data_IF_711325112715
#
_entry.id   IF_711325112715
#
_cell.length_a   1.000
_cell.length_b   1.000
_cell.length_c   1.000
_cell.angle_alpha   90.00
_cell.angle_beta   90.00
_cell.angle_gamma   90.00
#
_symmetry.space_group_name_H-M   'P 1'
#
loop_
_entity.id
_entity.type
_entity.pdbx_description
1 polymer ?
#
# COMPACT_ATOMS: atom_id res chain seq x y z
N UNK A 1 -22.75 5.25 -23.47
CA UNK A 1 -21.15 4.23 -23.28
C UNK A 1 -21.04 2.76 -22.79
N UNK A 2 -21.53 3.26 -21.41
CA UNK A 2 -21.17 1.94 -20.25
C UNK A 2 -21.89 0.42 -21.01
N UNK A 3 -22.86 0.61 -21.48
CA UNK A 3 -23.53 -0.71 -22.11
C UNK A 3 -22.91 -1.36 -23.17
N UNK A 4 -22.05 -0.92 -24.06
CA UNK A 4 -21.77 -1.13 -24.97
C UNK A 4 -20.22 -1.33 -24.72
N UNK A 5 -19.41 -0.72 -23.99
CA UNK A 5 -18.28 -1.16 -23.29
C UNK A 5 -18.09 -2.69 -21.97
N UNK A 6 -19.11 -2.66 -21.66
CA UNK A 6 -19.70 -3.59 -21.02
C UNK A 6 -19.29 -5.40 -22.15
N UNK A 7 -20.32 -5.18 -23.10
CA UNK A 7 -20.71 -5.82 -24.14
C UNK A 7 -19.78 -6.41 -24.99
N UNK A 8 -18.68 -5.36 -24.87
CA UNK A 8 -17.06 -5.29 -25.77
C UNK A 8 -16.16 -6.30 -24.64
N UNK A 9 -16.42 -5.76 -23.37
CA UNK A 9 -15.55 -6.73 -22.49
C UNK A 9 -15.72 -8.19 -22.20
N UNK A 10 -17.15 -8.21 -22.24
CA UNK A 10 -17.52 -9.91 -22.01
C UNK A 10 -16.56 -10.48 -23.49
N UNK A 11 -17.00 -9.92 -24.72
CA UNK A 11 -16.29 -10.61 -26.35
C UNK A 11 -15.48 -10.47 -26.29
N UNK A 12 -14.04 -9.23 -25.78
CA UNK A 12 -13.04 -9.32 -25.52
C UNK A 12 -12.33 -10.60 -24.89
N UNK A 13 -12.62 -10.79 -23.25
CA UNK A 13 -12.43 -11.88 -22.24
C UNK A 13 -13.24 -12.60 -22.22
N UNK A 14 -12.84 -13.57 -22.97
CA UNK A 14 -13.76 -14.78 -23.40
C UNK A 14 -12.95 -15.62 -22.19
N UNK A 15 -11.96 -15.75 -22.40
CA UNK A 15 -11.20 -16.66 -21.39
C UNK A 15 -10.42 -15.81 -20.25
N UNK A 16 -10.66 -16.60 -19.14
CA UNK A 16 -9.56 -15.89 -18.10
C UNK A 16 -8.30 -15.54 -18.59
N UNK A 17 -7.43 -15.88 -19.11
CA UNK A 17 -5.99 -15.27 -19.25
C UNK A 17 -6.04 -14.51 -20.50
N UNK A 18 -7.02 -14.45 -21.52
CA UNK A 18 -7.25 -13.06 -21.94
C UNK A 18 -7.61 -11.98 -21.33
N UNK A 19 -8.67 -12.47 -20.01
CA UNK A 19 -8.57 -11.17 -18.93
C UNK A 19 -7.88 -10.59 -18.26
N UNK A 20 -6.65 -11.54 -17.92
CA UNK A 20 -5.65 -11.29 -16.95
C UNK A 20 -4.47 -10.49 -17.99
N UNK A 21 -4.60 -10.65 -18.78
CA UNK A 21 -3.54 -10.06 -20.24
C UNK A 21 -4.27 -8.38 -20.16
N UNK A 22 -5.18 -8.36 -20.35
CA UNK A 22 -6.00 -7.00 -20.54
C UNK A 22 -5.93 -5.85 -19.70
N UNK A 23 -5.74 -6.61 -18.15
CA UNK A 23 -5.52 -6.22 -16.82
C UNK A 23 -3.93 -6.05 -16.84
N UNK A 24 -3.04 -6.45 -16.82
CA UNK A 24 -1.72 -6.46 -17.56
C UNK A 24 -1.48 -5.10 -17.75
N UNK A 25 -2.18 -5.21 -19.28
CA UNK A 25 -1.88 -3.52 -20.05
C UNK A 25 -2.06 -2.86 -19.49
N UNK A 26 -3.56 -2.74 -19.10
CA UNK A 26 -3.90 -1.76 -18.41
C UNK A 26 -2.84 -1.06 -17.16
N UNK A 27 -2.78 -1.79 -15.55
CA UNK A 27 -1.64 -2.06 -15.37
C UNK A 27 -0.34 -1.14 -15.67
N UNK A 28 0.45 -1.97 -16.66
CA UNK A 28 1.64 -1.44 -16.61
C UNK A 28 1.28 0.50 -17.90
N UNK A 29 0.79 0.77 -18.57
CA UNK A 29 -0.02 1.72 -18.74
C UNK A 29 0.03 2.83 -17.48
N UNK A 30 -0.35 2.67 -16.21
CA UNK A 30 -1.21 3.49 -15.56
C UNK A 30 0.71 3.51 -14.75
N UNK A 31 1.30 2.37 -14.60
CA UNK A 31 2.19 2.38 -13.67
C UNK A 31 3.52 3.04 -14.37
N UNK A 32 3.28 3.26 -15.58
CA UNK A 32 4.53 4.29 -16.20
C UNK A 32 3.96 5.90 -16.56
N UNK A 33 2.74 6.21 -15.90
CA UNK A 33 2.64 7.11 -15.57
C UNK A 33 2.96 7.62 -13.97
N UNK A 34 3.00 6.88 -13.37
CA UNK A 34 3.38 6.93 -11.62
C UNK A 34 2.05 6.86 -10.98
N UNK A 35 1.30 6.65 -11.90
CA UNK A 35 -0.36 6.35 -11.20
C UNK A 35 -0.18 4.85 -9.93
N UNK A 36 -0.74 5.01 -8.56
CA UNK A 36 -0.79 4.06 -8.24
C UNK A 36 -1.73 3.13 -8.21
N UNK A 37 -1.91 1.72 -8.60
CA UNK A 37 -2.95 0.80 -8.89
C UNK A 37 -3.21 0.14 -7.81
N UNK A 38 -4.64 0.01 -7.61
CA UNK A 38 -4.85 -1.53 -6.26
C UNK A 38 -5.75 -2.41 -6.85
N UNK A 39 -5.51 -3.18 -7.02
CA UNK A 39 -6.05 -4.56 -7.68
C UNK A 39 -6.86 -5.39 -6.99
N UNK A 40 -8.67 -5.63 -7.25
CA UNK A 40 -9.04 -6.19 -6.73
C UNK A 40 -9.53 -7.93 -7.00
N UNK A 41 -8.84 -8.98 -6.46
CA UNK A 41 -8.82 -10.47 -6.66
C UNK A 41 -10.21 -11.11 -5.77
N UNK A 42 -10.53 -12.01 -6.23
CA UNK A 42 -11.65 -12.95 -5.64
C UNK A 42 -11.11 -13.82 -4.81
N UNK A 43 -10.18 -14.37 -5.09
CA UNK A 43 -9.39 -15.50 -4.26
C UNK A 43 -7.72 -15.09 -4.11
N UNK A 44 -6.77 -16.17 -3.55
CA UNK A 44 -5.44 -15.97 -3.17
C UNK A 44 -5.13 -16.51 -4.65
N UNK A 45 -5.47 -17.51 -5.02
CA UNK A 45 -5.13 -18.18 -6.14
C UNK A 45 -5.18 -17.35 -7.14
N UNK A 46 -6.19 -16.30 -7.60
CA UNK A 46 -6.22 -15.22 -8.46
C UNK A 46 -4.91 -14.40 -7.91
N UNK A 47 -5.01 -13.68 -7.07
CA UNK A 47 -3.70 -12.76 -7.39
C UNK A 47 -2.80 -13.42 -6.88
N UNK A 48 -2.21 -14.74 -7.30
CA UNK A 48 -1.07 -15.06 -7.29
C UNK A 48 -0.51 -15.21 -8.73
N UNK A 49 -1.77 -15.74 -9.39
CA UNK A 49 -1.64 -15.94 -10.47
C UNK A 49 -1.09 -14.44 -11.24
N UNK A 50 -1.75 -13.34 -11.07
CA UNK A 50 -1.80 -12.11 -11.54
C UNK A 50 -0.26 -11.77 -11.30
N UNK A 51 -0.23 -12.21 -9.97
CA UNK A 51 1.43 -11.51 -9.39
C UNK A 51 2.38 -12.29 -10.33
N UNK A 52 2.34 -13.41 -11.05
CA UNK A 52 3.07 -13.94 -11.91
C UNK A 52 3.41 -13.46 -12.86
N UNK A 53 2.05 -12.74 -13.93
CA UNK A 53 2.22 -12.04 -14.93
C UNK A 53 2.78 -11.03 -14.12
N UNK A 54 2.86 -10.25 -13.78
CA UNK A 54 3.73 -8.84 -13.05
C UNK A 54 4.89 -8.54 -13.76
N UNK A 55 5.42 -10.06 -12.43
CA UNK A 55 6.56 -10.35 -12.50
C UNK A 55 7.24 -11.03 -13.81
N UNK A 56 6.63 -11.58 -14.89
CA UNK A 56 7.53 -11.98 -15.98
C UNK A 56 6.81 -10.57 -16.44
N UNK A 57 6.25 -9.49 -16.36
CA UNK A 57 6.77 -7.89 -16.98
C UNK A 57 7.86 -7.19 -16.51
N UNK A 58 8.20 -7.59 -15.04
CA UNK A 58 9.24 -6.61 -14.41
C UNK A 58 8.71 -5.64 -13.67
N UNK A 59 7.34 -5.39 -13.26
CA UNK A 59 6.63 -4.62 -12.63
C UNK A 59 6.85 -5.14 -11.31
N UNK A 60 7.43 -4.21 -10.39
CA UNK A 60 7.40 -4.22 -9.03
C UNK A 60 5.93 -3.97 -8.39
N UNK A 61 5.32 -5.18 -7.68
CA UNK A 61 4.33 -5.01 -6.69
C UNK A 61 4.42 -5.70 -5.91
N UNK A 62 3.43 -5.63 -4.53
CA UNK A 62 3.01 -6.19 -3.52
C UNK A 62 1.55 -6.95 -3.71
N UNK A 63 1.64 -7.86 -3.17
CA UNK A 63 0.43 -8.87 -2.78
C UNK A 63 -0.41 -8.81 -1.68
N UNK A 64 -1.38 -8.40 -1.28
CA UNK A 64 -1.91 -8.47 0.14
C UNK A 64 -2.95 -8.98 0.05
N UNK A 65 -3.39 -10.62 0.67
CA UNK A 65 -3.84 -11.24 0.77
C UNK A 65 -4.04 -11.72 2.52
N UNK A 66 -5.13 -12.59 2.81
CA UNK A 66 -5.17 -13.63 4.42
C UNK A 66 -3.85 -14.13 4.84
N UNK A 67 -3.24 -14.31 4.37
CA UNK A 67 -1.89 -15.05 4.19
C UNK A 67 -1.41 -14.38 5.00
N UNK A 68 -1.13 -12.57 4.98
CA UNK A 68 0.14 -11.78 5.16
C UNK A 68 -0.55 -11.07 6.18
N UNK A 69 -1.12 -11.25 7.09
CA UNK A 69 -1.70 -9.73 8.10
C UNK A 69 -1.00 -9.28 8.63
N UNK A 70 0.29 -9.60 9.18
CA UNK A 70 1.43 -8.74 10.08
C UNK A 70 1.93 -8.16 8.88
N UNK A 71 1.75 -8.03 7.65
CA UNK A 71 2.36 -7.42 6.86
C UNK A 71 1.41 -6.38 6.19
N UNK A 72 0.44 -6.39 6.76
CA UNK A 72 -0.95 -5.61 5.96
C UNK A 72 -0.79 -4.28 6.25
N UNK A 73 -0.56 -3.83 6.81
CA UNK A 73 -0.15 -2.66 7.61
C UNK A 73 0.69 -1.70 6.70
N UNK A 74 2.29 -2.42 6.40
CA UNK A 74 3.47 -2.15 5.67
C UNK A 74 2.58 -1.83 4.48
N UNK A 75 2.03 -2.79 3.74
CA UNK A 75 1.28 -2.45 2.73
C UNK A 75 0.50 -1.40 2.21
N UNK A 76 -0.68 -1.50 3.17
CA UNK A 76 -1.25 -0.66 3.22
C UNK A 76 -0.97 1.16 3.13
N UNK A 77 0.04 0.90 4.11
CA UNK A 77 0.98 2.74 3.94
C UNK A 77 1.77 2.42 2.29
N UNK A 78 2.16 1.80 2.07
CA UNK A 78 2.46 2.07 0.52
C UNK A 78 1.94 2.13 -0.55
N UNK A 79 0.80 1.36 -0.68
CA UNK A 79 -0.31 0.95 -1.63
C UNK A 79 -0.46 2.88 -2.28
N UNK A 80 -0.62 3.28 -1.93
CA UNK A 80 -0.54 5.11 -2.20
C UNK A 80 0.74 5.79 -2.79
N UNK A 81 1.75 5.09 -2.82
CA UNK A 81 3.01 5.74 -3.38
C UNK A 81 2.65 5.74 -4.85
N UNK A 82 3.60 6.88 -5.69
CA UNK A 82 3.63 6.79 -6.74
C UNK A 82 4.47 5.47 -7.35
N UNK A 83 3.77 5.47 -8.30
CA UNK A 83 3.81 4.20 -9.48
C UNK A 83 3.58 2.90 -8.43
N UNK A 84 3.03 2.54 -7.18
CA UNK A 84 2.62 1.92 -6.21
C UNK A 84 1.92 1.02 -7.11
N UNK A 85 2.18 -0.87 -7.23
CA UNK A 85 1.12 -1.90 -7.60
C UNK A 85 0.91 -2.60 -6.31
N UNK A 86 -0.54 -2.78 -6.14
CA UNK A 86 -0.98 -3.67 -4.71
C UNK A 86 -1.97 -4.43 -5.84
N UNK A 87 -2.05 -5.91 -5.27
CA UNK A 87 -2.88 -6.69 -5.68
C UNK A 87 -3.85 -7.08 -4.27
N UNK A 88 -4.39 -6.82 -3.98
CA UNK A 88 -5.30 -7.25 -2.94
C UNK A 88 -6.61 -8.49 -3.36
N UNK A 89 -6.98 -9.20 -1.86
CA UNK A 89 -8.27 -10.21 -2.25
C UNK A 89 -8.94 -9.74 -1.07
N UNK A 90 -10.46 -9.86 -1.70
CA UNK A 90 -11.72 -8.90 -1.17
C UNK A 90 -11.63 -9.20 0.50
N UNK A 91 -10.93 -10.22 1.29
CA UNK A 91 -10.90 -10.31 2.71
C UNK A 91 -9.90 -9.91 2.90
N UNK A 92 -8.68 -9.11 2.45
CA UNK A 92 -7.76 -8.59 3.35
C UNK A 92 -7.74 -6.98 2.94
N UNK A 93 -7.88 -6.41 1.96
CA UNK A 93 -8.19 -4.77 1.53
C UNK A 93 -9.74 -4.15 2.29
N UNK A 94 -10.02 -4.92 2.87
CA UNK A 94 -11.44 -4.76 3.49
C UNK A 94 -11.47 -3.35 4.61
N UNK A 95 -12.28 -2.00 3.59
CA UNK A 95 -12.10 -1.49 5.36
C UNK A 95 -10.90 -0.33 5.29
N UNK A 96 -9.87 -0.10 4.59
CA UNK A 96 -8.81 -0.26 4.54
C UNK A 96 -8.48 1.39 3.95
N UNK A 97 -7.77 2.72 4.59
CA UNK A 97 -8.14 3.62 3.94
C UNK A 97 -6.27 3.79 3.43
N UNK A 98 -6.73 4.33 1.56
CA UNK A 98 -5.25 4.19 1.75
C UNK A 98 -4.67 5.86 1.33
N UNK A 99 -3.60 6.02 1.46
CA UNK A 99 -3.01 7.51 1.52
C UNK A 99 -2.44 8.19 0.35
N UNK A 100 -2.99 8.70 -0.14
CA UNK A 100 -2.48 9.10 -1.54
C UNK A 100 -1.06 9.43 -1.25
N UNK A 101 0.46 8.95 -1.96
CA UNK A 101 1.51 9.78 -1.54
C UNK A 101 2.15 8.75 -0.38
N UNK A 102 1.52 7.63 0.27
CA UNK A 102 2.03 6.80 1.36
C UNK A 102 1.27 7.66 3.06
N UNK A 103 1.76 6.96 4.09
CA UNK A 103 1.68 6.93 5.16
C UNK A 103 2.90 7.37 5.94
N UNK A 104 2.88 8.88 6.53
CA UNK A 104 4.15 9.52 6.81
C UNK A 104 4.14 9.18 8.14
N UNK A 105 2.78 8.96 9.02
CA UNK A 105 3.56 7.62 10.27
C UNK A 105 3.89 6.99 10.14
N UNK A 106 3.49 5.94 9.60
CA UNK A 106 4.07 4.58 9.80
C UNK A 106 5.67 4.72 9.07
N UNK A 107 6.21 5.43 8.40
CA UNK A 107 7.43 5.49 7.35
C UNK A 107 8.19 5.47 8.62
N UNK A 108 7.74 6.29 9.62
CA UNK A 108 8.32 7.23 10.96
C UNK A 108 8.50 6.53 11.38
N UNK A 109 7.63 5.74 12.10
CA UNK A 109 7.60 4.49 13.07
C UNK A 109 8.60 3.61 12.71
N UNK A 110 8.41 2.87 11.63
CA UNK A 110 9.69 2.15 10.59
C UNK A 110 10.93 2.55 10.69
N UNK A 111 10.98 3.68 10.18
CA UNK A 111 12.13 4.31 9.97
C UNK A 111 12.81 4.08 11.68
N UNK A 112 12.33 4.85 12.57
CA UNK A 112 12.99 4.63 14.16
C UNK A 112 13.04 3.35 14.58
N UNK A 113 12.33 2.29 14.15
CA UNK A 113 12.89 1.13 14.47
C UNK A 113 14.11 0.59 13.53
N UNK A 114 14.54 1.10 12.48
CA UNK A 114 15.69 0.67 11.52
C UNK A 114 17.20 1.30 12.26
N UNK A 115 16.39 2.09 12.88
CA UNK A 115 18.11 3.58 13.00
C UNK A 115 17.81 2.92 14.38
N UNK A 116 17.36 2.02 15.01
CA UNK A 116 17.44 1.51 16.64
C UNK A 116 17.00 2.82 17.30
N UNK A 117 16.78 3.64 16.98
CA UNK A 117 16.55 4.80 17.87
C UNK A 117 15.42 4.64 18.87
N UNK A 118 14.10 3.51 18.43
CA UNK A 118 12.87 3.04 19.12
C UNK A 118 13.25 2.45 19.96
N UNK A 119 12.81 2.31 21.31
CA UNK A 119 13.02 0.94 22.42
C UNK A 119 11.95 0.32 22.21
N UNK A 120 11.47 -0.99 22.61
CA UNK A 120 10.70 -2.30 22.59
C UNK A 120 10.38 -1.65 24.15
N UNK A 121 9.41 -1.67 24.25
CA UNK A 121 8.65 -1.76 26.20
C UNK A 121 7.85 -2.99 26.03
N UNK A 122 8.42 -3.28 27.37
CA UNK A 122 7.29 -4.71 28.09
C UNK A 122 6.11 -4.08 28.33
N UNK A 123 4.96 -5.56 27.82
CA UNK A 123 3.72 -5.11 27.80
C UNK A 123 3.24 -3.90 29.00
N UNK A 124 3.65 -4.49 30.46
CA UNK A 124 3.41 -3.56 31.70
C UNK A 124 3.88 -1.90 31.55
N UNK A 125 4.66 -1.52 31.14
CA UNK A 125 5.03 -0.21 30.75
C UNK A 125 4.73 0.73 29.42
N UNK A 126 3.86 -0.06 28.81
CA UNK A 126 3.25 0.00 27.73
C UNK A 126 2.25 1.51 27.67
N UNK A 127 2.22 2.55 27.01
CA UNK A 127 0.99 3.92 27.49
C UNK A 127 1.05 4.27 25.75
N UNK A 128 -0.33 4.42 25.96
CA UNK A 128 -1.01 5.15 24.77
C UNK A 128 -1.32 6.50 24.79
N UNK A 129 -0.50 7.22 25.89
CA UNK A 129 -0.59 8.69 25.06
C UNK A 129 0.70 9.16 25.18
N UNK A 130 1.32 9.82 24.28
CA UNK A 130 2.55 10.38 23.66
C UNK A 130 2.70 11.40 25.36
N UNK A 131 3.83 11.66 25.94
CA UNK A 131 4.36 12.79 26.83
C UNK A 131 5.24 13.91 26.24
N UNK A 132 5.64 14.63 26.94
CA UNK A 132 6.81 15.69 26.61
C UNK A 132 8.41 14.83 25.75
N UNK A 133 8.82 13.59 26.48
CA UNK A 133 9.91 13.23 26.36
C UNK A 133 9.89 11.65 25.36
N UNK A 134 8.68 11.87 25.50
CA UNK A 134 8.72 9.86 24.19
C UNK A 134 7.18 10.15 23.89
N UNK A 135 7.44 9.36 22.47
CA UNK A 135 6.35 9.35 21.74
C UNK A 135 6.11 7.74 21.67
N UNK A 136 4.77 6.98 22.51
CA UNK A 136 4.51 6.03 22.33
C UNK A 136 3.68 5.04 21.07
N UNK A 137 4.08 4.19 20.73
CA UNK A 137 3.30 3.50 19.30
C UNK A 137 2.96 1.86 19.44
N UNK A 138 2.71 1.37 18.78
CA UNK A 138 1.95 -0.11 18.95
C UNK A 138 2.67 -0.37 17.12
N UNK A 139 3.23 -1.06 17.38
CA UNK A 139 3.79 -1.72 15.84
C UNK A 139 4.49 -3.10 15.49
N UNK A 140 3.77 -3.72 14.14
CA UNK A 140 3.63 -5.08 14.16
C UNK A 140 3.92 -5.97 15.48
N UNK A 141 2.97 -5.73 16.46
CA UNK A 141 2.90 -6.91 17.72
C UNK A 141 3.62 -6.37 18.69
N UNK A 142 3.93 -5.33 18.58
CA UNK A 142 5.37 -4.82 20.08
C UNK A 142 4.71 -3.67 20.34
N UNK A 143 4.98 -3.18 21.49
CA UNK A 143 4.73 -1.70 22.07
C UNK A 143 6.37 -1.20 21.90
N UNK A 144 6.79 -0.05 21.32
CA UNK A 144 7.61 1.14 21.70
C UNK A 144 7.44 2.46 22.18
N UNK A 145 8.87 2.98 22.70
CA UNK A 145 8.55 4.40 22.70
C UNK A 145 9.83 5.26 22.10
N UNK A 146 9.81 6.06 21.94
CA UNK A 146 11.06 6.78 20.92
C UNK A 146 10.97 8.17 21.53
N UNK A 147 12.16 8.93 22.10
CA UNK A 147 12.58 10.82 22.34
C UNK A 147 11.39 11.41 21.26
N UNK A 148 10.41 11.98 21.52
CA UNK A 148 9.62 12.83 20.73
C UNK A 148 10.36 13.98 20.09
N UNK A 149 11.69 14.39 20.19
CA UNK A 149 12.47 15.18 19.05
C UNK A 149 13.10 14.27 18.57
N UNK A 150 13.36 12.95 18.32
CA UNK A 150 13.55 12.67 17.29
C UNK A 150 12.43 12.03 16.38
N UNK A 151 11.23 11.58 16.84
CA UNK A 151 10.63 11.23 16.55
C UNK A 151 9.88 11.94 15.14
N UNK A 152 9.60 13.44 15.64
CA UNK A 152 9.37 14.61 14.75
C UNK A 152 10.02 14.95 13.63
N UNK A 153 11.54 14.62 13.66
CA UNK A 153 12.42 14.83 13.13
C UNK A 153 12.05 14.26 12.28
N UNK A 154 12.05 13.09 12.01
CA UNK A 154 12.02 11.99 11.02
C UNK A 154 10.67 12.22 10.71
N UNK A 155 10.02 11.94 11.33
CA UNK A 155 8.28 12.54 11.01
C UNK A 155 7.54 13.42 10.24
N UNK A 156 8.50 14.77 10.21
CA UNK A 156 8.66 15.96 9.23
C UNK A 156 8.85 16.13 8.50
N UNK A 157 9.91 15.19 7.74
CA UNK A 157 10.95 14.64 6.88
C UNK A 157 10.07 14.06 5.98
N UNK A 158 9.25 13.07 6.62
CA UNK A 158 8.38 11.92 6.10
C UNK A 158 7.19 12.82 5.34
N UNK A 159 6.32 13.67 6.16
CA UNK A 159 5.61 14.26 5.71
C UNK A 159 5.63 14.90 4.72
N UNK A 160 6.70 15.84 4.77
CA UNK A 160 7.04 16.75 3.64
C UNK A 160 7.21 15.73 2.40
N UNK A 161 7.74 14.59 2.32
CA UNK A 161 8.01 14.07 1.24
C UNK A 161 6.42 13.54 0.70
N UNK A 162 5.87 12.52 1.76
CA UNK A 162 4.36 12.21 1.18
C UNK A 162 3.20 13.47 0.80
N UNK A 163 3.60 14.24 1.59
CA UNK A 163 2.70 15.74 0.84
C UNK A 163 3.40 15.83 -0.70
N UNK A 164 4.77 16.09 -1.14
CA UNK A 164 5.06 16.07 -2.26
C UNK A 164 4.61 15.03 -3.31
N UNK A 165 4.77 13.52 -2.63
CA UNK A 165 3.97 12.76 -3.45
C UNK A 165 2.60 12.54 -3.47
N UNK A 166 1.87 12.86 -2.78
CA UNK A 166 0.55 13.09 -3.04
C UNK A 166 -0.07 14.29 -4.16
N UNK A 167 0.66 15.10 -3.76
CA UNK A 167 0.45 16.28 -5.51
C UNK A 167 0.34 15.21 -6.88
N UNK A 168 1.67 15.05 -6.66
CA UNK A 168 2.49 14.08 -7.99
C UNK A 168 0.81 13.14 -8.20
N UNK A 169 0.61 12.53 -7.41
CA UNK A 169 -0.26 10.89 -7.47
C UNK A 169 -1.28 11.82 -8.05
N UNK A 170 -2.04 13.07 -6.93
CA UNK A 170 -3.19 12.98 -7.51
C UNK A 170 -3.23 14.03 -9.34
N UNK A 171 -1.87 14.69 -9.72
CA UNK A 171 -1.77 14.88 -10.68
C UNK A 171 -2.12 13.86 -11.95
N UNK A 172 -1.61 12.61 -11.56
CA UNK A 172 -1.87 11.16 -12.21
C UNK A 172 -3.34 10.72 -12.75
N UNK A 173 -4.02 11.31 -11.74
CA UNK A 173 -5.20 10.90 -12.08
C UNK A 173 -5.81 10.30 -10.15
N UNK A 174 -4.78 10.20 -9.20
CA UNK A 174 -5.17 9.65 -8.29
C UNK A 174 -4.90 8.10 -8.25
N UNK A 175 -5.19 7.16 -7.23
CA UNK A 175 -5.48 5.34 -6.99
C UNK A 175 -6.65 5.03 -8.48
N UNK A 176 -5.73 4.47 -9.01
CA UNK A 176 -6.58 3.69 -9.98
C UNK A 176 -7.20 1.89 -9.68
N UNK A 177 -8.06 2.33 -9.52
CA UNK A 177 -8.79 0.93 -8.87
C UNK A 177 -9.19 -0.32 -10.17
N UNK A 178 -8.38 -1.57 -9.85
CA UNK A 178 -9.22 -2.49 -10.82
C UNK A 178 -9.61 -3.76 -10.08
N UNK A 179 -11.19 -3.99 -10.51
CA UNK A 179 -11.42 -5.05 -9.95
C UNK A 179 -11.49 -6.37 -10.61
#
# INVERSE_FOLDING_TARGET
QPMIRIDQADLVYRTEESKYKAVVADLVERHEKGQPVLVGTVSVEKSEKLSGMLRRRGIKHVVLNAKYHAQEAEIVAQAGRKGGVTIATNMAGRGTDILLGGNAEYMARQQTLADQIAEKLPKEEAKFVDDDEFVYFYHLGAFYRVPRQAYESISNAFKGQTDREHDEVVNTGGLHNVA
#
